data_IF_730672500425
#
_entry.id   IF_730672500425
#
_cell.length_a   1.000
_cell.length_b   1.000
_cell.length_c   1.000
_cell.angle_alpha   90.00
_cell.angle_beta   90.00
_cell.angle_gamma   90.00
#
_symmetry.space_group_name_H-M   'P 1'
#
loop_
_entity.id
_entity.type
_entity.pdbx_description
1 polymer ?
#
# COMPACT_ATOMS: atom_id res chain seq x y z
N UNK A 1 4.26 73.11 -11.93
CA UNK A 1 4.86 71.95 -11.54
C UNK A 1 3.77 69.98 -12.28
N UNK A 2 3.61 69.45 -13.54
CA UNK A 2 2.75 69.55 -13.84
C UNK A 2 2.54 67.98 -12.51
N UNK A 3 1.58 67.66 -11.86
CA UNK A 3 1.58 66.36 -11.20
C UNK A 3 2.01 65.29 -11.71
N UNK A 4 2.71 64.44 -11.27
CA UNK A 4 3.13 63.04 -12.24
C UNK A 4 1.50 61.99 -11.77
N UNK A 5 1.37 61.47 -12.50
CA UNK A 5 0.03 60.55 -12.54
C UNK A 5 0.30 59.23 -11.44
N UNK A 6 -0.20 59.35 -10.12
CA UNK A 6 -0.52 58.31 -9.88
C UNK A 6 -0.43 56.85 -10.40
N UNK A 7 0.50 55.93 -9.89
CA UNK A 7 0.67 54.64 -9.96
C UNK A 7 0.28 53.97 -8.98
N UNK A 8 -0.80 53.45 -9.11
CA UNK A 8 -2.02 53.01 -7.83
C UNK A 8 -1.26 51.34 -7.77
N UNK A 9 -0.59 50.66 -8.74
CA UNK A 9 -0.30 49.61 -8.20
C UNK A 9 0.97 49.25 -7.51
N UNK A 10 1.85 50.42 -7.81
CA UNK A 10 3.17 50.56 -7.25
C UNK A 10 2.72 51.12 -5.64
N UNK A 11 1.92 51.98 -5.41
CA UNK A 11 1.46 52.50 -3.95
C UNK A 11 1.11 51.47 -3.27
N UNK A 12 -0.13 50.24 -3.74
CA UNK A 12 -0.89 49.12 -2.89
C UNK A 12 0.22 48.46 -2.90
N UNK A 13 1.33 47.91 -3.65
CA UNK A 13 2.13 46.75 -3.56
C UNK A 13 3.13 47.56 -1.98
N UNK A 14 3.58 48.97 -2.36
CA UNK A 14 4.15 49.39 -1.07
C UNK A 14 3.35 49.00 0.40
N UNK A 15 2.21 49.27 0.36
CA UNK A 15 1.47 49.22 1.80
C UNK A 15 1.26 47.58 1.41
N UNK A 16 1.40 46.86 1.01
CA UNK A 16 1.39 45.35 1.37
C UNK A 16 2.61 44.98 2.03
N UNK A 17 4.03 45.09 1.24
CA UNK A 17 4.98 44.98 1.33
C UNK A 17 5.10 45.26 3.03
N UNK A 18 4.63 46.87 3.38
CA UNK A 18 5.04 47.33 4.82
C UNK A 18 3.53 46.63 5.93
N UNK A 19 2.48 46.10 5.04
CA UNK A 19 2.11 45.04 6.26
C UNK A 19 2.42 43.62 6.26
N UNK A 20 3.06 43.69 5.58
CA UNK A 20 3.86 42.15 5.81
C UNK A 20 5.12 42.42 6.44
N UNK A 21 6.17 43.38 6.68
CA UNK A 21 7.12 43.76 7.38
C UNK A 21 6.60 43.83 8.62
N UNK A 22 5.34 45.20 9.23
CA UNK A 22 4.93 44.56 10.24
C UNK A 22 4.34 44.04 11.10
N UNK A 23 3.73 42.87 10.41
CA UNK A 23 3.56 41.37 10.62
C UNK A 23 4.66 40.52 10.80
N UNK A 24 5.68 40.81 10.29
CA UNK A 24 6.77 40.08 10.33
C UNK A 24 7.66 40.61 11.61
N UNK A 25 7.94 42.07 12.21
CA UNK A 25 8.45 42.83 13.30
C UNK A 25 7.46 42.27 14.77
N UNK A 26 6.16 42.14 14.55
CA UNK A 26 5.11 41.99 15.28
C UNK A 26 5.74 40.92 16.78
N UNK A 27 5.86 41.54 18.28
CA UNK A 27 6.37 40.65 19.25
C UNK A 27 5.28 39.36 19.11
N UNK A 28 5.85 38.32 19.60
CA UNK A 28 5.01 37.02 20.59
C UNK A 28 3.74 37.94 21.11
N UNK A 29 4.02 38.74 22.00
CA UNK A 29 3.12 39.53 23.29
C UNK A 29 1.58 40.17 22.35
N UNK A 30 2.00 40.88 21.08
CA UNK A 30 1.23 41.86 20.43
C UNK A 30 0.40 40.41 19.26
N UNK A 31 1.05 39.66 18.85
CA UNK A 31 0.18 38.54 18.23
C UNK A 31 -0.36 37.47 18.93
N UNK A 32 -0.03 37.81 20.34
CA UNK A 32 -1.03 36.78 21.14
C UNK A 32 -2.31 37.83 21.41
N UNK A 33 -1.90 39.12 21.95
CA UNK A 33 -2.65 40.32 22.14
C UNK A 33 -4.22 40.35 21.29
N UNK A 34 -3.54 40.19 19.95
CA UNK A 34 -4.00 40.79 18.67
C UNK A 34 -5.39 39.12 18.39
N UNK A 35 -4.48 38.32 18.71
CA UNK A 35 -5.30 37.22 18.21
C UNK A 35 -7.00 36.86 19.81
N UNK A 36 -6.34 37.30 20.42
CA UNK A 36 -7.20 37.16 21.88
C UNK A 36 -8.36 38.23 21.59
N UNK A 37 -8.29 39.44 20.68
CA UNK A 37 -8.87 40.51 20.88
C UNK A 37 -10.18 40.48 19.68
N UNK A 38 -8.92 39.52 18.53
CA UNK A 38 -10.29 38.99 17.83
C UNK A 38 -10.98 37.64 18.16
N UNK A 39 -11.07 37.21 19.63
CA UNK A 39 -11.89 36.01 19.87
C UNK A 39 -10.83 34.63 19.63
N UNK A 40 -9.78 34.53 19.13
CA UNK A 40 -9.47 33.06 19.34
C UNK A 40 -8.54 32.19 20.68
N UNK A 41 -8.73 31.73 20.77
CA UNK A 41 -7.48 31.33 21.90
C UNK A 41 -6.25 30.44 21.24
N UNK A 42 -5.36 31.13 21.32
CA UNK A 42 -3.86 30.91 20.86
C UNK A 42 -3.46 29.57 21.10
N UNK A 43 -3.70 28.90 22.46
CA UNK A 43 -3.40 27.27 23.09
C UNK A 43 -3.89 26.66 22.02
N UNK A 44 -5.50 27.18 21.71
CA UNK A 44 -6.36 25.69 21.12
C UNK A 44 -5.74 26.13 19.25
N UNK A 45 -5.00 27.26 18.60
CA UNK A 45 -4.20 27.08 17.37
C UNK A 45 -3.18 26.32 17.78
N UNK A 46 -2.41 26.64 18.81
CA UNK A 46 -1.21 25.94 18.44
C UNK A 46 -1.25 24.09 19.03
N UNK A 47 -2.26 23.75 19.65
CA UNK A 47 -2.41 22.21 19.86
C UNK A 47 -2.93 21.86 18.16
N UNK A 48 -3.75 22.81 17.40
CA UNK A 48 -4.05 22.49 16.26
C UNK A 48 -2.38 22.07 15.03
N UNK A 49 -1.75 22.91 15.41
CA UNK A 49 -0.54 22.98 14.83
C UNK A 49 0.06 21.92 15.01
N UNK A 50 0.94 21.42 16.63
CA UNK A 50 1.57 20.46 16.96
C UNK A 50 0.96 19.14 16.20
N UNK A 51 -0.54 19.00 16.48
CA UNK A 51 -1.55 17.83 15.73
C UNK A 51 -1.09 17.66 14.29
N UNK A 52 -1.48 18.68 13.74
CA UNK A 52 -0.65 18.83 11.88
C UNK A 52 0.54 17.98 11.92
N UNK A 53 1.59 18.38 12.40
CA UNK A 53 3.03 18.38 12.52
C UNK A 53 3.37 16.94 13.03
N UNK A 54 2.32 16.25 14.37
CA UNK A 54 3.11 15.20 14.63
C UNK A 54 2.17 14.65 13.42
N UNK A 55 1.46 14.18 12.81
CA UNK A 55 0.77 14.06 11.80
C UNK A 55 1.46 13.67 10.53
N UNK A 56 1.74 14.26 9.99
CA UNK A 56 2.64 14.30 8.58
C UNK A 56 4.03 14.04 9.51
N UNK A 57 4.67 13.92 10.40
CA UNK A 57 6.02 13.10 10.85
C UNK A 57 5.80 11.71 10.87
N UNK A 58 4.55 11.04 11.72
CA UNK A 58 3.95 10.06 11.84
C UNK A 58 4.07 9.13 10.55
N UNK A 59 3.36 9.77 9.34
CA UNK A 59 2.88 9.50 7.76
C UNK A 59 3.95 9.32 7.41
N UNK A 60 5.30 10.36 7.88
CA UNK A 60 6.09 10.49 7.05
C UNK A 60 7.01 8.79 7.32
N UNK A 61 7.18 8.93 8.89
CA UNK A 61 7.79 7.32 9.20
C UNK A 61 7.31 6.04 9.08
N UNK A 62 5.73 6.10 8.97
CA UNK A 62 5.37 4.71 8.35
C UNK A 62 5.18 4.73 6.94
N UNK A 63 5.92 5.65 5.92
CA UNK A 63 5.57 5.53 4.39
C UNK A 63 6.33 4.25 3.98
N UNK A 64 7.29 3.60 4.57
CA UNK A 64 8.19 2.78 4.14
C UNK A 64 7.44 0.77 4.56
N UNK A 65 6.88 1.23 5.80
CA UNK A 65 6.21 0.33 6.35
C UNK A 65 4.43 0.09 5.04
N UNK A 66 4.34 1.18 4.91
CA UNK A 66 2.64 1.04 4.09
C UNK A 66 3.23 0.95 2.73
N UNK A 67 4.03 1.23 2.35
CA UNK A 67 4.67 0.52 1.26
C UNK A 67 5.32 -0.66 0.42
N UNK A 68 5.78 -1.25 1.69
CA UNK A 68 6.29 -2.17 1.82
C UNK A 68 4.85 -3.26 1.75
N UNK A 69 3.73 -3.08 2.42
CA UNK A 69 2.48 -3.62 2.90
C UNK A 69 1.74 -3.66 2.06
N UNK A 70 1.37 -2.36 0.85
CA UNK A 70 1.14 -2.37 -0.72
C UNK A 70 1.81 -3.10 -2.05
N UNK A 71 2.96 -2.81 -1.54
CA UNK A 71 4.09 -4.10 -2.61
C UNK A 71 4.15 -5.58 -2.24
N UNK A 72 3.74 -5.96 -0.85
CA UNK A 72 3.50 -6.98 -0.44
C UNK A 72 1.59 -7.72 -1.29
N UNK A 73 0.43 -6.86 -0.92
CA UNK A 73 -0.66 -7.59 -1.44
C UNK A 73 -0.83 -6.87 -2.98
N UNK A 74 0.05 -6.22 -3.84
CA UNK A 74 0.34 -6.28 -5.18
C UNK A 74 1.20 -7.59 -5.23
N UNK A 75 1.16 -8.59 -4.44
CA UNK A 75 2.38 -9.50 -5.15
C UNK A 75 1.40 -10.42 -4.90
N UNK A 76 0.59 -10.72 -3.65
CA UNK A 76 -0.23 -11.77 -3.56
C UNK A 76 -1.30 -11.46 -4.08
N UNK A 77 -2.16 -10.59 -4.96
CA UNK A 77 -3.31 -10.56 -5.99
C UNK A 77 -2.52 -10.79 -6.90
N UNK A 78 -1.25 -10.56 -7.60
CA UNK A 78 -0.75 -11.32 -8.56
C UNK A 78 -0.54 -12.99 -8.72
N UNK A 79 -0.36 -13.38 -7.38
CA UNK A 79 -0.71 -14.97 -7.41
C UNK A 79 -1.92 -15.09 -7.59
N UNK A 80 -3.20 -14.43 -6.58
CA UNK A 80 -4.27 -14.89 -6.64
C UNK A 80 -4.67 -14.58 -8.33
N UNK A 81 -4.75 -14.28 -8.98
CA UNK A 81 -4.97 -13.47 -10.36
C UNK A 81 -4.46 -14.00 -10.94
N UNK A 82 -3.50 -15.01 -11.38
CA UNK A 82 -2.59 -15.46 -11.94
C UNK A 82 -3.31 -17.03 -13.00
N UNK A 83 -3.73 -17.09 -13.89
CA UNK A 83 -5.18 -18.70 -13.93
C UNK A 83 -3.93 -19.75 -14.39
N UNK A 84 -4.02 -20.99 -13.64
CA UNK A 84 -3.17 -22.02 -14.08
C UNK A 84 -4.22 -22.95 -14.41
N UNK A 85 -3.55 -23.83 -15.38
CA UNK A 85 -4.52 -24.51 -16.67
C UNK A 85 -3.98 -26.08 -15.70
N UNK A 86 -5.39 -26.86 -15.56
CA UNK A 86 -4.99 -28.12 -15.28
C UNK A 86 -5.23 -29.27 -16.03
N UNK A 87 -4.81 -29.89 -16.82
CA UNK A 87 -5.19 -31.21 -17.68
C UNK A 87 -6.63 -31.52 -17.62
N UNK A 88 -7.10 -31.60 -18.52
CA UNK A 88 -8.92 -31.99 -18.49
C UNK A 88 -8.62 -33.34 -18.44
N UNK A 89 -7.45 -34.13 -18.51
CA UNK A 89 -7.38 -35.54 -18.42
C UNK A 89 -7.35 -35.90 -17.14
N UNK A 90 -7.67 -36.91 -16.54
CA UNK A 90 -7.19 -38.07 -15.46
C UNK A 90 -6.07 -38.06 -15.45
N UNK A 91 -4.98 -38.84 -16.71
CA UNK A 91 -4.13 -39.53 -16.81
C UNK A 91 -3.15 -38.39 -16.69
N UNK A 92 -3.13 -36.90 -17.15
CA UNK A 92 -2.39 -35.57 -17.08
C UNK A 92 -2.21 -35.04 -15.42
N UNK A 93 -3.79 -35.32 -14.56
CA UNK A 93 -3.38 -34.80 -13.23
C UNK A 93 -2.90 -35.13 -12.25
N UNK A 94 -2.67 -36.82 -12.92
CA UNK A 94 -1.81 -37.96 -12.24
C UNK A 94 -0.73 -37.70 -12.38
N UNK A 95 -0.15 -37.31 -13.29
CA UNK A 95 0.88 -37.28 -13.71
C UNK A 95 1.61 -35.89 -13.20
N UNK A 96 0.92 -35.04 -13.11
CA UNK A 96 1.22 -33.80 -12.56
C UNK A 96 1.37 -33.54 -11.05
N UNK A 97 0.30 -33.95 -10.54
CA UNK A 97 0.37 -34.26 -8.91
C UNK A 97 1.99 -35.17 -8.61
N UNK A 98 1.69 -36.24 -9.02
CA UNK A 98 3.61 -36.84 -9.32
C UNK A 98 4.44 -36.41 -9.17
N UNK A 99 4.68 -35.59 -10.03
CA UNK A 99 5.81 -34.34 -10.40
C UNK A 99 6.08 -33.32 -9.40
N UNK A 100 4.96 -32.73 -8.98
CA UNK A 100 4.58 -31.97 -7.69
C UNK A 100 5.31 -32.37 -6.59
N UNK A 101 4.68 -33.17 -5.96
CA UNK A 101 4.49 -34.58 -5.15
C UNK A 101 6.44 -34.98 -4.79
N UNK A 102 6.88 -35.07 -5.99
CA UNK A 102 8.25 -35.88 -6.21
C UNK A 102 9.54 -34.64 -6.00
N UNK A 103 9.23 -33.95 -6.73
CA UNK A 103 10.36 -32.11 -6.95
C UNK A 103 9.86 -31.60 -5.38
N UNK A 104 9.08 -31.28 -4.79
CA UNK A 104 8.54 -30.81 -3.07
C UNK A 104 8.15 -31.73 -2.60
N UNK A 105 8.82 -32.45 -1.71
CA UNK A 105 9.10 -33.56 -0.76
C UNK A 105 8.32 -33.02 1.11
N UNK A 106 8.41 -31.32 0.91
CA UNK A 106 8.43 -30.47 1.88
C UNK A 106 6.59 -30.23 1.86
N UNK A 107 6.47 -30.02 0.87
CA UNK A 107 4.60 -30.20 0.27
C UNK A 107 4.04 -31.74 0.39
N UNK A 108 5.02 -32.98 0.11
CA UNK A 108 4.42 -34.48 0.39
C UNK A 108 3.65 -34.30 2.28
N UNK A 109 4.95 -33.54 2.57
CA UNK A 109 4.70 -33.92 4.58
C UNK A 109 3.20 -33.30 4.80
N UNK A 110 2.68 -31.88 4.16
CA UNK A 110 2.26 -30.88 4.31
C UNK A 110 0.58 -30.74 3.84
N UNK A 111 0.59 -32.02 2.57
CA UNK A 111 -0.32 -32.59 2.32
C UNK A 111 -0.56 -34.33 2.50
N UNK A 112 0.38 -34.89 3.36
CA UNK A 112 -0.23 -36.10 4.15
C UNK A 112 -0.47 -35.55 5.43
N UNK A 113 -0.63 -33.98 6.47
CA UNK A 113 -1.32 -33.86 6.87
C UNK A 113 -2.57 -32.86 7.31
N UNK A 114 -2.77 -32.81 5.54
CA UNK A 114 -4.02 -32.05 5.53
C UNK A 114 -4.58 -32.74 5.20
N UNK A 115 -4.56 -34.42 4.76
CA UNK A 115 -5.95 -35.39 4.58
C UNK A 115 -5.14 -36.44 4.94
N UNK A 116 -5.40 -37.47 5.76
CA UNK A 116 -5.09 -38.52 6.83
C UNK A 116 -5.47 -40.02 5.82
N UNK A 117 -5.30 -39.99 4.42
CA UNK A 117 -5.55 -41.36 3.83
C UNK A 117 -4.02 -41.66 3.18
N UNK A 118 -3.55 -42.84 3.14
CA UNK A 118 -1.96 -43.21 2.55
C UNK A 118 -2.38 -42.91 1.32
N UNK A 119 -1.66 -42.21 0.40
CA UNK A 119 -1.77 -41.82 -0.85
C UNK A 119 -2.13 -42.61 -2.16
N UNK A 120 -2.12 -44.08 -1.68
CA UNK A 120 -2.32 -45.15 -2.35
C UNK A 120 -4.10 -45.01 -3.41
N UNK A 121 -5.01 -45.04 -2.14
CA UNK A 121 -6.36 -44.29 -2.79
C UNK A 121 -6.56 -42.70 -2.67
N UNK A 122 -6.33 -42.35 -3.40
CA UNK A 122 -6.55 -41.47 -4.15
C UNK A 122 -7.41 -41.44 -5.37
N UNK A 123 -8.57 -40.74 -5.64
CA UNK A 123 -9.80 -40.83 -6.37
C UNK A 123 -9.10 -39.72 -7.06
N UNK A 124 -9.51 -39.61 -8.73
CA UNK A 124 -9.08 -38.94 -9.16
C UNK A 124 -9.96 -37.13 -9.17
N UNK A 125 -11.32 -37.60 -8.79
CA UNK A 125 -11.48 -36.24 -8.27
C UNK A 125 -11.15 -36.01 -6.66
N UNK A 126 -9.95 -36.44 -5.94
CA UNK A 126 -8.93 -36.13 -4.80
C UNK A 126 -7.83 -35.33 -5.39
N UNK A 127 -7.64 -35.81 -6.23
CA UNK A 127 -6.04 -35.56 -7.22
C UNK A 127 -6.69 -34.17 -7.61
N UNK A 128 -7.67 -33.82 -8.65
CA UNK A 128 -8.42 -32.65 -8.90
C UNK A 128 -8.27 -31.43 -7.89
N UNK A 129 -9.33 -32.07 -6.97
CA UNK A 129 -9.41 -31.08 -5.72
C UNK A 129 -7.96 -30.59 -5.03
N UNK A 130 -7.11 -31.33 -5.13
CA UNK A 130 -5.53 -31.27 -4.52
C UNK A 130 -4.75 -30.45 -5.49
N UNK A 131 -4.73 -30.39 -6.69
CA UNK A 131 -4.13 -29.60 -7.51
C UNK A 131 -5.00 -28.50 -7.47
N UNK A 132 -6.31 -28.05 -7.62
CA UNK A 132 -6.53 -26.80 -7.38
C UNK A 132 -6.52 -26.12 -6.43
N UNK A 133 -6.24 -26.79 -5.16
CA UNK A 133 -5.98 -25.92 -4.33
C UNK A 133 -4.86 -25.56 -4.45
N UNK A 134 -3.51 -26.67 -4.76
CA UNK A 134 -2.12 -26.29 -5.43
C UNK A 134 -1.68 -25.66 -6.44
N UNK A 135 -2.90 -25.52 -7.14
CA UNK A 135 -3.06 -23.92 -8.11
C UNK A 135 -3.35 -22.58 -7.55
N UNK A 136 -4.26 -22.59 -6.88
CA UNK A 136 -4.44 -21.44 -5.65
C UNK A 136 -3.63 -20.87 -5.09
N UNK A 137 -3.14 -21.58 -4.65
CA UNK A 137 -1.63 -21.34 -3.47
C UNK A 137 -0.26 -20.98 -4.25
N UNK A 138 -0.50 -20.88 -6.06
CA UNK A 138 0.48 -20.82 -6.89
C UNK A 138 1.57 -22.18 -7.22
N UNK A 139 1.50 -23.25 -6.61
CA UNK A 139 2.88 -24.17 -6.75
C UNK A 139 2.66 -24.63 -8.10
N UNK A 140 1.69 -25.07 -8.29
CA UNK A 140 1.89 -25.04 -10.09
C UNK A 140 2.45 -24.98 -10.75
N UNK A 141 2.70 -23.20 -10.89
CA UNK A 141 3.42 -22.47 -11.50
C UNK A 141 5.02 -23.13 -11.81
N UNK A 142 5.55 -23.95 -11.13
CA UNK A 142 6.83 -24.74 -11.03
C UNK A 142 6.62 -25.79 -12.05
N UNK A 143 5.77 -26.06 -12.88
CA UNK A 143 5.28 -27.38 -13.16
C UNK A 143 4.50 -27.13 -14.64
N UNK A 144 4.25 -26.35 -15.08
CA UNK A 144 3.10 -25.99 -16.45
C UNK A 144 4.77 -25.85 -17.05
N UNK A 145 4.98 -27.19 -17.67
CA UNK A 145 6.21 -26.93 -18.83
C UNK A 145 4.71 -26.94 -19.91
N UNK A 146 5.67 -25.68 -21.06
CA UNK A 146 5.11 -25.50 -22.19
C UNK A 146 4.73 -27.04 -22.80
N UNK A 147 3.55 -26.96 -23.21
CA UNK A 147 3.14 -28.34 -24.06
C UNK A 147 4.04 -27.92 -25.54
N UNK A 148 5.68 -28.37 -25.41
CA UNK A 148 5.95 -28.28 -26.55
C UNK A 148 5.72 -29.28 -27.64
N UNK A 149 4.89 -29.37 -28.63
CA UNK A 149 4.36 -30.18 -29.63
C UNK A 149 4.25 -31.63 -29.68
#
# INVERSE_FOLDING_TARGET
MPEKPRDYEAELRAIMDALAESVAEASDEDLLAEAREAGEDPRQTAARVRDVLKRAAKDYEQRHLRAAEKAHEEQVRSIRMRPYVLPDTPEGRRKLFTLVVTRKPKLRQALLTLQNREFKNLTDADIQSCLEHLGALGVLREFEEPEEE
#
